data_IF_881660980856
#
_entry.id   IF_881660980856
#
_cell.length_a   1.000
_cell.length_b   1.000
_cell.length_c   1.000
_cell.angle_alpha   90.00
_cell.angle_beta   90.00
_cell.angle_gamma   90.00
#
_symmetry.space_group_name_H-M   'P 1'
#
loop_
_entity.id
_entity.type
_entity.pdbx_description
1 polymer ?
#
# COMPACT_ATOMS: atom_id res chain seq x y z
N UNK A 1 -0.57 15.99 -9.96
CA UNK A 1 -1.33 15.27 -8.80
C UNK A 1 -1.55 15.58 -7.53
N UNK A 2 -3.09 16.27 -6.97
CA UNK A 2 -3.12 16.66 -5.54
C UNK A 2 -3.81 15.48 -4.30
N UNK A 3 -2.87 14.64 -3.70
CA UNK A 3 -2.56 14.04 -2.77
C UNK A 3 -3.63 14.38 -1.11
N UNK A 4 -3.33 15.88 -1.41
CA UNK A 4 -3.85 15.84 0.12
C UNK A 4 -4.84 15.81 0.41
N UNK A 5 -6.44 15.46 -0.24
CA UNK A 5 -7.60 15.66 0.48
C UNK A 5 -7.30 14.18 0.63
N UNK A 6 -6.89 13.04 0.13
CA UNK A 6 -6.57 11.57 0.37
C UNK A 6 -5.85 11.38 1.67
N UNK A 7 -4.80 12.35 1.88
CA UNK A 7 -4.49 11.92 2.95
C UNK A 7 -5.42 12.21 4.15
N UNK A 8 -6.19 13.22 4.01
CA UNK A 8 -6.82 13.87 4.74
C UNK A 8 -8.14 12.71 5.54
N UNK A 9 -8.81 12.27 4.09
CA UNK A 9 -9.71 11.00 4.40
C UNK A 9 -8.48 9.95 5.06
N UNK A 10 -7.94 9.13 4.74
CA UNK A 10 -7.22 8.12 5.25
C UNK A 10 -7.04 8.41 6.69
N UNK A 11 -6.30 9.78 7.02
CA UNK A 11 -6.37 9.84 9.30
C UNK A 11 -7.63 9.96 9.45
N UNK A 12 -8.45 10.34 8.84
CA UNK A 12 -9.79 10.39 9.58
C UNK A 12 -10.43 9.07 9.43
N UNK A 13 -9.86 8.35 8.55
CA UNK A 13 -10.86 6.86 8.26
C UNK A 13 -9.82 5.75 9.18
N UNK A 14 -8.45 6.76 9.87
CA UNK A 14 -7.65 5.70 10.96
C UNK A 14 -6.72 4.79 9.79
N UNK A 15 -6.62 4.53 8.90
CA UNK A 15 -5.73 4.34 7.82
C UNK A 15 -4.61 3.70 8.09
N UNK A 16 -3.95 5.02 8.35
CA UNK A 16 -2.62 5.19 8.17
C UNK A 16 -2.11 5.15 9.66
N UNK A 17 -3.07 4.59 10.53
CA UNK A 17 -2.96 4.34 11.85
C UNK A 17 -1.80 3.01 12.07
N UNK A 18 -1.15 2.05 11.12
CA UNK A 18 -0.49 1.12 11.23
C UNK A 18 0.49 1.59 11.98
N UNK A 19 1.12 1.34 13.34
CA UNK A 19 2.40 1.55 13.46
C UNK A 19 3.47 0.56 13.78
N UNK A 20 3.22 -0.72 13.33
CA UNK A 20 4.00 -2.04 13.03
C UNK A 20 5.29 -1.75 13.28
N UNK A 21 6.59 -2.08 13.63
CA UNK A 21 7.94 -1.87 12.99
C UNK A 21 8.28 -1.80 11.82
N UNK A 22 7.32 -3.37 11.20
CA UNK A 22 7.66 -3.53 9.48
C UNK A 22 7.18 -2.05 8.57
N UNK A 23 5.96 -1.85 9.30
CA UNK A 23 5.28 -0.45 8.45
C UNK A 23 6.27 0.74 8.68
N UNK A 24 6.37 1.43 9.85
CA UNK A 24 7.21 2.55 9.64
C UNK A 24 8.93 2.21 8.74
N UNK A 25 9.53 1.14 8.98
CA UNK A 25 11.08 0.50 8.56
C UNK A 25 10.17 0.52 6.58
N UNK A 26 9.25 0.45 6.06
CA UNK A 26 8.64 0.41 4.53
C UNK A 26 8.62 1.67 4.27
N UNK A 27 7.96 3.07 5.45
CA UNK A 27 7.66 3.82 5.29
C UNK A 27 9.14 4.53 5.23
N UNK A 28 9.67 4.86 5.74
CA UNK A 28 11.19 4.96 5.82
C UNK A 28 12.33 4.75 4.54
N UNK A 29 12.14 3.28 4.33
CA UNK A 29 12.60 3.11 3.32
C UNK A 29 12.48 4.08 2.01
N UNK A 30 11.03 4.13 1.54
CA UNK A 30 10.31 4.60 0.74
C UNK A 30 11.04 5.89 0.32
N UNK A 31 10.60 6.69 1.57
CA UNK A 31 11.28 8.33 1.75
C UNK A 31 12.84 8.28 1.53
N UNK A 32 13.87 7.60 1.62
CA UNK A 32 14.91 7.29 1.19
C UNK A 32 15.13 6.98 -0.17
N UNK A 33 14.47 6.18 -0.96
CA UNK A 33 15.04 5.77 -2.33
C UNK A 33 13.96 6.55 -2.88
N UNK A 34 12.60 7.18 -2.73
CA UNK A 34 12.14 8.36 -3.66
C UNK A 34 13.20 9.75 -3.53
N UNK A 35 13.58 10.33 -2.62
CA UNK A 35 14.61 11.16 -2.46
C UNK A 35 15.88 11.07 -3.38
N UNK A 36 16.67 9.76 -3.22
CA UNK A 36 17.98 9.21 -4.19
C UNK A 36 17.18 9.93 -5.13
N UNK A 37 16.71 8.83 -5.68
CA UNK A 37 15.98 8.60 -7.05
C UNK A 37 16.13 9.88 -8.02
N UNK A 38 15.32 10.58 -6.92
CA UNK A 38 14.61 12.23 -7.33
C UNK A 38 16.20 12.78 -7.65
N UNK A 39 17.27 13.34 -6.57
CA UNK A 39 18.34 14.00 -6.92
C UNK A 39 19.17 13.45 -7.66
N UNK A 40 19.20 11.79 -8.01
CA UNK A 40 19.78 11.21 -8.86
C UNK A 40 19.21 11.22 -10.42
N UNK A 41 18.04 11.94 -10.49
CA UNK A 41 17.27 12.37 -11.79
C UNK A 41 16.95 10.72 -12.03
N UNK A 42 16.65 9.68 -11.70
CA UNK A 42 16.14 8.66 -12.15
C UNK A 42 14.65 8.71 -12.17
N UNK A 43 13.97 9.56 -11.75
CA UNK A 43 12.94 9.84 -11.46
C UNK A 43 12.42 11.43 -11.65
N UNK A 44 11.37 12.10 -11.90
CA UNK A 44 11.11 13.26 -12.13
C UNK A 44 11.36 13.75 -10.59
N UNK A 45 11.67 15.57 -10.68
CA UNK A 45 12.18 15.65 -9.07
C UNK A 45 10.52 15.67 -8.49
N UNK A 46 10.56 15.92 -7.27
CA UNK A 46 9.48 15.35 -6.42
C UNK A 46 9.94 16.71 -5.33
N UNK A 47 9.22 17.30 -4.80
CA UNK A 47 9.30 18.32 -3.20
C UNK A 47 9.46 17.38 -2.59
N UNK A 48 9.65 17.73 -0.96
CA UNK A 48 9.81 17.03 0.12
C UNK A 48 8.54 16.74 0.43
N UNK A 49 7.37 17.19 0.62
CA UNK A 49 6.37 17.00 0.69
C UNK A 49 5.45 15.57 -0.36
N UNK A 50 6.08 16.25 -1.15
CA UNK A 50 5.41 15.05 -2.33
C UNK A 50 6.30 13.18 -1.90
N UNK A 51 7.44 13.35 -1.11
CA UNK A 51 8.41 12.03 -0.86
C UNK A 51 7.09 11.71 0.31
N UNK A 52 7.33 12.57 1.18
CA UNK A 52 6.82 12.66 2.49
C UNK A 52 5.40 12.10 2.36
N UNK A 53 4.65 12.28 1.40
CA UNK A 53 3.02 11.72 0.84
C UNK A 53 3.17 10.58 0.92
N UNK A 54 4.06 10.40 -0.52
CA UNK A 54 4.20 9.21 -1.22
C UNK A 54 4.90 7.74 0.02
N UNK A 55 5.65 8.16 0.43
CA UNK A 55 5.86 7.29 1.60
C UNK A 55 5.08 6.81 2.68
N UNK A 56 4.13 7.93 3.29
CA UNK A 56 2.92 7.49 3.83
C UNK A 56 1.81 6.77 3.20
N UNK A 57 1.86 6.74 1.96
CA UNK A 57 1.01 5.99 1.06
C UNK A 57 1.18 4.64 1.52
N UNK A 58 2.49 4.09 1.61
CA UNK A 58 3.38 2.99 1.54
C UNK A 58 2.60 2.04 2.64
N UNK A 59 2.13 2.79 3.68
CA UNK A 59 1.58 2.15 4.55
C UNK A 59 0.39 1.73 4.66
N UNK A 60 -0.15 1.84 3.29
CA UNK A 60 -1.17 1.29 3.48
C UNK A 60 -1.27 0.13 2.78
N UNK A 61 -0.35 -0.55 2.07
CA UNK A 61 0.00 -1.73 0.96
C UNK A 61 -0.78 -2.94 2.00
N UNK A 62 -0.44 -3.03 3.32
CA UNK A 62 -0.99 -3.87 3.98
C UNK A 62 -2.27 -3.75 4.62
N UNK A 63 -2.83 -2.59 4.10
CA UNK A 63 -4.82 -2.51 4.90
C UNK A 63 -5.41 -3.82 4.50
N UNK A 64 -5.60 -4.24 3.16
CA UNK A 64 -6.44 -5.66 3.04
C UNK A 64 -6.34 -6.49 4.00
N UNK A 65 -4.94 -7.15 4.92
CA UNK A 65 -5.20 -7.95 6.37
C UNK A 65 -6.01 -7.59 7.04
N UNK A 66 -6.69 -6.38 7.15
CA UNK A 66 -7.90 -6.42 8.11
C UNK A 66 -9.01 -6.96 7.62
N UNK A 67 -9.20 -8.07 6.37
CA UNK A 67 -10.23 -8.51 6.14
C UNK A 67 -9.80 -9.97 5.61
N UNK A 68 -8.42 -10.44 5.99
CA UNK A 68 -7.78 -11.41 6.33
C UNK A 68 -8.39 -12.44 7.36
N UNK A 69 -9.08 -13.31 7.88
CA UNK A 69 -9.81 -14.45 9.02
C UNK A 69 -7.99 -14.39 9.79
N UNK A 70 -8.21 -14.24 10.61
CA UNK A 70 -7.34 -14.08 12.22
C UNK A 70 -6.12 -15.19 12.32
N UNK A 71 -7.49 -16.40 11.91
CA UNK A 71 -6.73 -17.87 12.06
C UNK A 71 -5.72 -18.20 11.27
N UNK A 72 -6.12 -17.65 9.88
CA UNK A 72 -4.86 -17.54 8.87
C UNK A 72 -3.79 -16.69 8.76
N UNK A 73 -3.64 -15.11 9.22
CA UNK A 73 -3.20 -14.01 9.19
C UNK A 73 -2.63 -14.71 10.72
N UNK A 74 -2.57 -15.01 11.35
CA UNK A 74 -1.85 -15.57 12.84
C UNK A 74 -1.22 -16.47 12.75
N UNK A 75 -1.61 -17.56 11.95
CA UNK A 75 -1.35 -18.76 12.11
C UNK A 75 0.37 -19.29 11.92
N UNK A 76 0.66 -19.91 13.43
CA UNK A 76 2.27 -20.29 13.42
C UNK A 76 2.93 -21.28 12.22
N UNK A 77 3.87 -21.29 11.80
CA UNK A 77 4.08 -21.90 10.64
C UNK A 77 3.60 -21.64 9.27
N UNK A 78 3.80 -22.68 8.19
CA UNK A 78 3.18 -22.47 6.99
C UNK A 78 2.19 -22.62 6.71
N UNK A 79 1.56 -21.84 6.06
CA UNK A 79 -0.03 -21.70 5.24
C UNK A 79 0.06 -22.96 3.97
N UNK A 80 -0.75 -23.58 4.36
CA UNK A 80 -1.86 -24.45 3.31
C UNK A 80 -2.07 -23.39 1.88
N UNK A 81 -1.91 -24.36 0.69
CA UNK A 81 -1.94 -23.81 -0.61
C UNK A 81 -3.54 -22.94 -0.90
N UNK A 82 -4.66 -23.45 0.25
CA UNK A 82 -5.60 -22.79 -0.07
C UNK A 82 -5.58 -21.93 1.19
N UNK A 83 -4.99 -22.00 1.82
CA UNK A 83 -4.53 -20.67 3.19
C UNK A 83 -3.92 -19.52 2.40
N UNK A 84 -2.94 -20.34 1.67
CA UNK A 84 -2.06 -19.08 1.37
C UNK A 84 -2.66 -18.47 0.09
N UNK A 85 -3.87 -18.97 -0.89
CA UNK A 85 -4.63 -18.26 -1.76
C UNK A 85 -5.37 -17.41 -1.09
N UNK A 86 -6.02 -17.75 0.03
CA UNK A 86 -6.82 -16.48 1.12
C UNK A 86 -6.03 -15.61 1.16
N UNK A 87 -4.51 -15.90 2.16
CA UNK A 87 -4.04 -14.94 2.41
C UNK A 87 -3.27 -14.00 1.29
N UNK A 88 -3.21 -14.13 -0.08
CA UNK A 88 -2.66 -13.67 -1.11
C UNK A 88 -3.94 -12.40 -1.18
N UNK A 89 -5.09 -12.81 -1.30
CA UNK A 89 -5.93 -12.04 -1.86
C UNK A 89 -6.10 -10.75 -0.87
N UNK A 90 -5.49 -10.19 0.05
CA UNK A 90 -5.56 -9.38 0.72
C UNK A 90 -5.18 -7.74 -0.11
N UNK A 91 -4.19 -8.08 -1.07
CA UNK A 91 -4.25 -7.30 -2.42
C UNK A 91 -5.09 -6.69 -2.79
N UNK A 92 -6.07 -7.56 -3.16
CA UNK A 92 -7.33 -6.47 -3.63
C UNK A 92 -8.44 -6.42 -3.28
N UNK A 93 -8.37 -7.16 -1.69
CA UNK A 93 -9.78 -6.44 -0.32
C UNK A 93 -9.27 -5.40 0.01
N UNK A 94 -7.84 -5.30 0.02
CA UNK A 94 -7.31 -3.82 -0.03
C UNK A 94 -7.90 -2.50 -0.82
N UNK A 95 -8.05 -2.86 -1.96
CA UNK A 95 -8.85 -2.15 -3.00
C UNK A 95 -9.81 -1.72 -2.88
N UNK A 96 -10.71 -3.20 -2.65
CA UNK A 96 -12.19 -3.24 -2.27
C UNK A 96 -12.40 -2.66 -0.72
N UNK A 97 -12.08 -2.47 -0.13
CA UNK A 97 -12.04 -1.59 1.18
C UNK A 97 -11.94 0.29 0.97
N UNK A 98 -10.82 0.49 0.58
CA UNK A 98 -10.84 1.76 0.05
C UNK A 98 -11.51 2.83 -1.07
N UNK A 99 -12.29 1.37 -1.64
CA UNK A 99 -13.40 1.62 -3.09
C UNK A 99 -14.83 2.03 -2.08
N UNK A 100 -14.91 1.56 -0.70
CA UNK A 100 -16.29 1.87 0.11
C UNK A 100 -16.37 3.33 0.79
N UNK A 101 -14.99 4.00 0.34
CA UNK A 101 -15.05 5.17 0.89
C UNK A 101 -15.00 6.23 -0.29
N UNK A 102 -16.34 7.14 -0.16
CA UNK A 102 -16.69 7.80 -1.40
C UNK A 102 -15.71 9.19 -1.75
N UNK A 103 -15.52 9.59 -0.59
CA UNK A 103 -14.54 11.16 -1.02
C UNK A 103 -13.16 11.11 -1.27
N UNK A 104 -12.61 9.39 -0.76
CA UNK A 104 -11.13 9.01 -1.19
C UNK A 104 -11.83 8.67 -2.46
N UNK A 105 -12.39 7.77 -3.45
CA UNK A 105 -12.63 7.68 -4.36
C UNK A 105 -12.56 8.68 -5.19
N UNK A 106 -13.13 9.65 -5.45
CA UNK A 106 -12.88 11.04 -6.16
C UNK A 106 -12.01 11.83 -6.04
N UNK A 107 -10.75 11.84 -4.79
CA UNK A 107 -9.29 11.91 -4.88
C UNK A 107 -8.82 11.10 -6.24
N UNK A 108 -8.30 12.70 -6.49
CA UNK A 108 -7.52 12.10 -8.10
C UNK A 108 -6.03 11.10 -7.26
N UNK A 109 -5.53 11.09 -6.56
CA UNK A 109 -4.35 10.11 -5.70
C UNK A 109 -5.24 8.37 -6.06
N UNK A 110 -6.47 8.36 -5.70
CA UNK A 110 -7.13 7.05 -5.67
C UNK A 110 -6.53 6.28 -6.75
N UNK A 111 -6.60 5.93 -7.97
CA UNK A 111 -5.49 4.88 -8.57
C UNK A 111 -4.45 4.60 -8.13
N UNK A 112 -3.36 5.71 -7.41
CA UNK A 112 -2.14 5.31 -7.17
C UNK A 112 -2.30 4.49 -5.53
N UNK A 113 -3.07 5.02 -4.73
CA UNK A 113 -3.53 4.52 -3.76
C UNK A 113 -3.82 2.97 -3.61
N UNK A 114 -4.82 2.83 -4.81
CA UNK A 114 -4.88 1.08 -5.29
C UNK A 114 -3.84 0.33 -5.71
N UNK A 115 -2.81 0.88 -6.85
CA UNK A 115 -2.06 0.38 -7.04
C UNK A 115 -1.15 0.32 -5.88
N UNK A 116 -0.56 0.95 -4.90
CA UNK A 116 0.05 0.38 -3.74
C UNK A 116 -0.27 -0.71 -2.93
N UNK A 117 -1.44 -0.75 -3.06
CA UNK A 117 -2.27 -1.85 -2.53
C UNK A 117 -2.34 -3.20 -2.99
N UNK A 118 -2.85 -3.27 -4.25
CA UNK A 118 -3.04 -4.54 -5.11
C UNK A 118 -1.57 -4.82 -5.56
N UNK A 119 -0.41 -3.88 -6.01
CA UNK A 119 0.43 -4.26 -6.76
C UNK A 119 1.63 -4.34 -5.75
N UNK A 120 2.39 -4.14 -4.73
CA UNK A 120 3.26 -4.14 -4.21
C UNK A 120 4.10 -6.05 -3.96
N UNK A 121 3.33 -6.70 -4.26
CA UNK A 121 3.80 -8.04 -4.58
C UNK A 121 3.93 -8.77 -6.12
N UNK A 122 3.88 -7.54 -6.74
CA UNK A 122 4.38 -7.85 -8.08
C UNK A 122 5.38 -8.01 -8.56
N UNK A 123 6.35 -8.98 -9.12
CA UNK A 123 7.19 -9.08 -9.42
C UNK A 123 7.56 -8.84 -11.36
N UNK A 124 8.92 -8.33 -11.31
CA UNK A 124 9.57 -8.16 -12.83
C UNK A 124 9.42 -9.19 -13.55
N UNK A 125 9.34 -10.66 -13.19
CA UNK A 125 9.41 -11.81 -14.13
C UNK A 125 7.91 -12.44 -14.02
N UNK A 126 6.78 -12.03 -13.83
CA UNK A 126 5.34 -11.93 -13.87
C UNK A 126 5.38 -13.37 -12.97
N UNK A 127 6.20 -13.02 -12.18
CA UNK A 127 5.64 -14.69 -11.14
C UNK A 127 4.69 -14.04 -10.02
N UNK A 128 4.40 -12.65 -9.58
CA UNK A 128 4.36 -11.93 -8.99
C UNK A 128 2.53 -12.23 -8.21
N UNK A 129 1.89 -11.29 -7.80
CA UNK A 129 -0.09 -11.59 -7.96
C UNK A 129 -0.04 -9.99 -7.85
N UNK A 130 -1.32 -9.75 -7.63
CA UNK A 130 -2.24 -10.91 -7.96
C UNK A 130 -2.58 -10.59 -9.52
N UNK A 131 -1.84 -9.65 -10.74
CA UNK A 131 -2.32 -9.78 -12.25
C UNK A 131 -1.45 -10.25 -12.99
N UNK A 132 -0.17 -10.49 -12.38
CA UNK A 132 1.16 -11.21 -12.97
C UNK A 132 1.83 -9.87 -14.01
N UNK A 133 1.99 -8.92 -13.05
CA UNK A 133 2.16 -7.76 -13.98
C UNK A 133 3.40 -7.91 -14.96
#
# INVERSE_FOLDING_TARGET
>A
MNIEPAFTVLRREQLLMDHAPHSVQFENLTECLLRTFSIAAVIPPLTMTEIQLYAALALLHDVGKRAIPQEILNKPGKLAKEEFSIMKSYTTQGCDLLEKIPELRECEAFPLICDVCRHHHERWDGSGYPDRL
#
